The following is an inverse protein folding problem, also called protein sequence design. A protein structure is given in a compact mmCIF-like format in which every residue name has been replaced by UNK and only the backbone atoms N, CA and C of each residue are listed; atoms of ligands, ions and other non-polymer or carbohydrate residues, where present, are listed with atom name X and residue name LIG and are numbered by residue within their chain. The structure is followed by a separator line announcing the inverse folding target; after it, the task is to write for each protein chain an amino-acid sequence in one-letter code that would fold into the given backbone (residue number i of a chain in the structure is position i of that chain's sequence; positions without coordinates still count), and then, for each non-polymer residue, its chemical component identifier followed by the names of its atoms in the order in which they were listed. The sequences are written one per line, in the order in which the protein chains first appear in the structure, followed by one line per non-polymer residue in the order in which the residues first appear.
data_IF_775550066828
#
_entry.id   IF_775550066828
#
_cell.length_a   1.000
_cell.length_b   1.000
_cell.length_c   1.000
_cell.angle_alpha   90.00
_cell.angle_beta   90.00
_cell.angle_gamma   90.00
#
_symmetry.space_group_name_H-M   'P 1'
#
loop_
_entity.id
_entity.type
_entity.pdbx_description
1 polymer ?
#
# COMPACT_ATOMS: atom_id res chain seq x y z
N UNK A 1 14.47 6.88 28.27
CA UNK A 1 13.37 4.94 27.89
C UNK A 1 12.74 5.69 27.01
N UNK A 2 12.95 4.26 26.36
CA UNK A 2 11.82 4.36 25.19
C UNK A 2 10.62 3.68 25.34
N UNK A 3 9.30 4.34 25.77
CA UNK A 3 8.21 3.66 25.81
C UNK A 3 7.99 2.90 24.61
N UNK A 4 7.79 1.18 25.02
CA UNK A 4 7.44 0.26 23.75
C UNK A 4 5.94 0.31 23.78
N UNK A 5 5.73 0.65 23.21
CA UNK A 5 3.83 1.01 22.61
C UNK A 5 3.53 -0.40 22.03
N UNK A 6 2.70 -1.22 22.88
CA UNK A 6 2.35 -2.60 21.82
C UNK A 6 0.72 -1.98 20.87
N UNK A 7 1.01 -2.33 19.95
CA UNK A 7 -0.53 -2.13 19.01
C UNK A 7 -1.07 -3.15 18.51
N UNK A 8 -2.06 -3.72 18.94
CA UNK A 8 -3.32 -5.20 19.42
C UNK A 8 -4.04 -4.15 17.65
N UNK A 9 -3.78 -5.08 16.67
CA UNK A 9 -4.16 -4.87 15.45
C UNK A 9 -4.96 -6.25 15.67
N UNK A 10 -6.58 -6.03 14.86
CA UNK A 10 -7.60 -7.34 15.02
C UNK A 10 -8.03 -7.44 13.39
N UNK A 11 -7.61 -8.01 12.80
CA UNK A 11 -7.78 -8.45 11.43
C UNK A 11 -8.29 -9.78 11.30
N UNK A 12 -9.37 -10.08 10.65
CA UNK A 12 -10.14 -11.46 10.23
C UNK A 12 -10.64 -10.99 8.76
N UNK A 13 -9.47 -11.82 8.26
CA UNK A 13 -9.44 -12.04 6.88
C UNK A 13 -10.17 -13.55 6.42
N UNK A 14 -11.03 -13.60 6.49
CA UNK A 14 -11.38 -14.88 5.82
C UNK A 14 -11.28 -15.05 4.38
N UNK A 15 -10.34 -16.10 3.49
CA UNK A 15 -10.61 -16.54 2.32
C UNK A 15 -11.00 -17.95 1.99
N UNK A 16 -12.13 -17.02 1.33
CA UNK A 16 -12.92 -18.74 0.67
C UNK A 16 -12.00 -19.62 -0.48
N UNK A 17 -11.68 -20.91 0.46
CA UNK A 17 -10.95 -21.32 -0.28
C UNK A 17 -11.39 -22.20 -2.05
N UNK A 18 -10.23 -21.66 -2.80
CA UNK A 18 -9.91 -22.43 -4.44
C UNK A 18 -8.57 -23.10 -4.26
N UNK A 19 -8.68 -24.45 -3.96
CA UNK A 19 -7.71 -25.30 -4.32
C UNK A 19 -7.84 -25.40 -5.64
N UNK A 20 -6.92 -25.14 -6.47
CA UNK A 20 -6.77 -25.55 -7.90
C UNK A 20 -5.21 -25.51 -8.55
N UNK A 21 -4.98 -26.47 -8.35
CA UNK A 21 -3.61 -27.31 -8.67
C UNK A 21 -3.56 -26.98 -10.50
N UNK A 22 -2.72 -25.80 -11.23
CA UNK A 22 -2.69 -26.21 -12.44
C UNK A 22 -1.40 -25.30 -12.73
N UNK A 23 -0.12 -25.98 -12.65
CA UNK A 23 0.98 -25.31 -13.26
C UNK A 23 0.52 -25.35 -14.96
N UNK A 24 0.93 -23.81 -15.37
CA UNK A 24 0.90 -23.79 -16.69
C UNK A 24 1.80 -22.56 -16.58
N UNK A 25 3.03 -22.05 -17.38
CA UNK A 25 3.74 -21.26 -17.59
C UNK A 25 3.48 -19.69 -17.11
N UNK A 26 4.86 -19.67 -16.43
CA UNK A 26 5.16 -18.00 -16.01
C UNK A 26 4.70 -17.23 -17.71
N UNK A 27 3.93 -16.05 -17.41
CA UNK A 27 4.33 -14.80 -18.01
C UNK A 27 5.48 -13.75 -17.82
N UNK A 28 6.15 -13.94 -18.69
CA UNK A 28 7.16 -12.76 -18.55
C UNK A 28 6.98 -11.74 -18.21
N UNK A 29 6.10 -10.89 -17.55
CA UNK A 29 5.87 -9.69 -17.46
C UNK A 29 6.23 -8.96 -15.89
N UNK A 30 6.81 -8.91 -15.57
CA UNK A 30 7.31 -8.74 -14.21
C UNK A 30 7.88 -7.61 -14.82
N UNK A 31 8.30 -6.71 -16.21
CA UNK A 31 8.66 -5.49 -16.68
C UNK A 31 7.24 -4.31 -16.64
N UNK A 32 6.34 -5.12 -16.22
CA UNK A 32 4.69 -4.27 -15.86
C UNK A 32 4.61 -3.78 -14.62
N UNK A 33 5.38 -4.06 -13.42
CA UNK A 33 5.31 -3.38 -12.16
C UNK A 33 5.42 -2.11 -12.09
N UNK A 34 5.94 -1.56 -12.91
CA UNK A 34 6.98 -0.35 -13.15
C UNK A 34 5.57 1.01 -12.99
N UNK A 35 4.27 0.48 -13.66
CA UNK A 35 3.38 1.32 -14.20
C UNK A 35 2.21 1.15 -12.96
N UNK A 36 2.34 0.46 -12.12
CA UNK A 36 1.09 0.26 -11.11
C UNK A 36 1.53 1.18 -9.57
N UNK A 37 2.83 0.89 -9.37
CA UNK A 37 3.09 2.13 -8.58
C UNK A 37 3.21 3.52 -8.99
N UNK A 38 2.52 4.41 -8.24
CA UNK A 38 2.90 6.19 -9.33
C UNK A 38 4.18 6.52 -8.51
N UNK A 39 4.87 7.61 -9.62
CA UNK A 39 6.40 7.69 -9.27
C UNK A 39 5.63 8.80 -8.08
N UNK A 40 6.85 8.87 -7.55
CA UNK A 40 6.55 9.78 -6.11
C UNK A 40 8.57 10.18 -5.95
N UNK A 41 8.17 11.20 -5.19
CA UNK A 41 10.22 11.25 -4.52
C UNK A 41 9.95 11.09 -3.11
N UNK A 42 10.97 10.20 -2.80
CA UNK A 42 11.01 9.42 -0.84
C UNK A 42 10.38 10.94 -0.20
N UNK A 43 10.29 10.57 0.55
CA UNK A 43 9.57 11.47 1.50
C UNK A 43 10.76 12.06 2.30
N UNK A 44 11.17 13.28 3.07
CA UNK A 44 12.05 14.28 3.80
C UNK A 44 11.72 12.97 5.21
N UNK A 45 13.09 13.03 5.69
CA UNK A 45 13.14 12.82 6.86
C UNK A 45 12.29 13.26 8.38
N UNK A 46 11.97 15.18 7.96
CA UNK A 46 11.44 15.56 8.77
C UNK A 46 9.94 15.48 8.83
N UNK A 47 9.71 14.57 7.61
CA UNK A 47 7.90 14.73 7.36
C UNK A 47 8.04 12.99 7.80
N UNK A 48 8.51 12.38 8.09
CA UNK A 48 8.45 10.95 8.89
C UNK A 48 8.98 11.32 9.82
N UNK A 49 9.32 11.93 10.59
CA UNK A 49 9.53 12.43 11.93
C UNK A 49 8.26 13.10 12.41
N UNK A 50 7.38 13.98 11.71
CA UNK A 50 6.50 14.08 12.27
C UNK A 50 5.20 12.88 12.01
N UNK A 51 4.75 12.63 11.42
CA UNK A 51 4.34 11.15 11.13
C UNK A 51 5.13 9.99 12.14
N UNK A 52 5.68 9.84 13.12
CA UNK A 52 5.84 9.07 13.94
C UNK A 52 5.49 9.71 15.25
N UNK A 53 5.94 11.25 15.59
CA UNK A 53 5.06 11.86 16.26
C UNK A 53 3.29 12.23 16.86
N UNK A 54 2.98 11.94 15.46
CA UNK A 54 1.08 11.85 15.68
C UNK A 54 0.58 10.62 15.87
N UNK A 55 1.44 9.53 15.43
CA UNK A 55 1.04 7.81 16.01
C UNK A 55 1.56 7.84 17.64
N UNK A 56 2.55 8.35 17.94
CA UNK A 56 3.28 8.85 19.11
C UNK A 56 1.78 9.30 20.46
N UNK A 57 1.21 10.67 20.11
CA UNK A 57 0.82 10.92 20.70
C UNK A 57 -0.49 10.89 20.28
N UNK A 58 -1.31 10.10 19.58
CA UNK A 58 -2.73 9.06 19.35
C UNK A 58 -2.67 8.18 20.38
N UNK A 59 -3.75 8.37 21.42
CA UNK A 59 -4.12 7.05 22.04
C UNK A 59 -5.17 5.87 21.58
N UNK A 60 -6.49 6.38 20.50
CA UNK A 60 -6.83 6.04 19.64
C UNK A 60 -6.77 6.40 18.12
N UNK A 61 -6.27 5.57 17.33
CA UNK A 61 -6.13 6.02 15.61
C UNK A 61 -7.09 4.52 14.92
N UNK A 62 -7.57 5.29 14.40
CA UNK A 62 -8.60 4.78 12.67
C UNK A 62 -7.73 4.70 11.74
N UNK A 63 -7.43 3.96 10.87
CA UNK A 63 -6.75 3.78 9.42
C UNK A 63 -7.59 3.56 8.45
N UNK A 64 -7.78 4.31 7.39
CA UNK A 64 -8.62 3.96 6.33
C UNK A 64 -7.44 3.51 5.31
N UNK A 65 -7.45 2.31 4.76
CA UNK A 65 -6.74 2.26 3.58
C UNK A 65 -7.60 1.99 2.04
N UNK A 66 -7.21 2.48 0.95
CA UNK A 66 -7.51 2.32 -0.16
C UNK A 66 -7.19 1.70 -1.43
N UNK A 67 -7.37 1.24 -2.25
CA UNK A 67 -6.89 0.49 -3.14
C UNK A 67 -5.05 0.70 -3.47
N UNK A 68 -4.47 1.82 -3.55
CA UNK A 68 -3.09 2.18 -3.58
C UNK A 68 -2.33 1.75 -2.77
N UNK A 69 -2.82 1.54 -1.42
CA UNK A 69 -1.62 0.80 -0.86
C UNK A 69 -1.14 -1.16 -1.29
N UNK A 70 -2.27 -1.50 -2.13
CA UNK A 70 -2.15 -2.87 -2.91
C UNK A 70 -1.42 -2.28 -4.02
N UNK A 71 -0.46 -1.27 -4.63
CA UNK A 71 0.20 -1.08 -5.87
C UNK A 71 1.78 -1.92 -5.79
N UNK A 72 2.00 -1.79 -5.06
CA UNK A 72 3.28 -2.55 -4.58
C UNK A 72 3.02 -4.14 -4.66
N UNK A 73 1.81 -5.01 -4.62
CA UNK A 73 1.89 -5.95 -4.40
C UNK A 73 1.02 -6.89 -6.08
N UNK A 74 1.17 -5.36 -7.18
CA UNK A 74 0.90 -5.37 -8.11
C UNK A 74 -1.16 -5.68 -8.40
N UNK A 75 -1.48 -4.76 -7.42
CA UNK A 75 -2.96 -4.61 -8.05
C UNK A 75 -2.72 -3.27 -7.98
N UNK A 76 -3.68 -2.78 -9.18
CA UNK A 76 -3.79 -1.39 -9.33
C UNK A 76 -4.78 -0.32 -8.78
N UNK A 77 -4.05 0.62 -8.89
CA UNK A 77 -5.52 1.60 -8.08
C UNK A 77 -5.96 2.48 -9.27
N UNK A 78 -7.45 2.69 -8.87
CA UNK A 78 -8.43 3.03 -9.82
C UNK A 78 -8.45 4.73 -10.30
N UNK A 79 -7.81 5.25 -9.55
CA UNK A 79 -7.72 6.40 -9.98
C UNK A 79 -6.55 7.30 -10.84
N UNK A 80 -5.65 6.36 -10.73
CA UNK A 80 -4.29 6.88 -11.57
C UNK A 80 -4.22 6.46 -13.07
N UNK A 81 -5.06 5.46 -13.37
CA UNK A 81 -5.13 5.33 -14.79
C UNK A 81 -5.96 6.30 -15.91
N UNK A 82 -6.41 7.31 -14.91
CA UNK A 82 -7.40 8.53 -15.50
C UNK A 82 -6.92 9.82 -15.18
N UNK A 83 -5.93 10.17 -14.11
CA UNK A 83 -5.70 11.65 -13.52
C UNK A 83 -4.05 12.08 -14.38
N UNK A 84 -3.40 10.76 -14.66
CA UNK A 84 -2.22 11.33 -15.09
C UNK A 84 -2.75 11.58 -16.82
N UNK A 85 -3.24 10.78 -17.53
CA UNK A 85 -3.84 11.74 -18.84
C UNK A 85 -4.74 12.84 -18.83
N UNK A 86 -5.10 13.33 -17.74
CA UNK A 86 -5.76 14.74 -18.07
C UNK A 86 -5.14 16.20 -17.62
N UNK A 87 -3.57 15.82 -17.03
CA UNK A 87 -2.95 17.18 -16.84
C UNK A 87 -1.88 17.01 -17.92
N UNK A 88 -1.72 16.11 -18.76
CA UNK A 88 -0.53 16.78 -19.92
C UNK A 88 -1.33 16.73 -20.80
N UNK A 89 -2.23 17.86 -21.19
CA UNK A 89 -2.50 18.54 -22.18
C UNK A 89 -1.93 20.01 -22.13
#
# INVERSE_FOLDING_TARGET
MQSLKSVQTSCRISVPGSLSQKEEKAPSKFSRQKKLIPDADPPSMPEVELLYRFFDRSKKLMVLTGAGISTECGIPDYRRFYIFTLFVH
#
